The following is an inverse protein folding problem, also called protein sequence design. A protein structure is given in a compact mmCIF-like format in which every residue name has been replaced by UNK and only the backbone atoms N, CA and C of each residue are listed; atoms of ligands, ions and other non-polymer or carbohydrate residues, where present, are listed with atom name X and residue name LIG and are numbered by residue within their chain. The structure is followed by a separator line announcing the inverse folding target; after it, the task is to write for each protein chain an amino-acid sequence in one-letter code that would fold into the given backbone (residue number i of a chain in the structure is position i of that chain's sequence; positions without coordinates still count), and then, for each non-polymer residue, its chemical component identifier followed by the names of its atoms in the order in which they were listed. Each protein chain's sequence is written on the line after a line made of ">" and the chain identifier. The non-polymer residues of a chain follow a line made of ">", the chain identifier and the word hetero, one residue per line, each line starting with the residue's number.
data_IF_932220737097
#
_entry.id   IF_932220737097
#
_cell.length_a   1.000
_cell.length_b   1.000
_cell.length_c   1.000
_cell.angle_alpha   90.00
_cell.angle_beta   90.00
_cell.angle_gamma   90.00
#
_symmetry.space_group_name_H-M   'P 1'
#
loop_
_entity.id
_entity.type
_entity.pdbx_description
1 polymer ?
#
# COMPACT_ATOMS: atom_id res chain seq x y z
N UNK A 1 6.93 -20.45 -7.01
CA UNK A 1 7.39 -19.29 -5.73
C UNK A 1 6.87 -18.17 -6.20
N UNK A 2 5.40 -17.45 -6.14
CA UNK A 2 4.56 -16.84 -6.25
C UNK A 2 4.90 -15.33 -6.34
N UNK A 3 5.25 -14.95 -7.00
CA UNK A 3 5.69 -13.24 -7.32
C UNK A 3 3.97 -12.87 -7.23
N UNK A 4 3.30 -12.13 -6.04
CA UNK A 4 2.30 -11.53 -6.35
C UNK A 4 2.40 -10.32 -7.51
N UNK A 5 2.99 -10.68 -8.38
CA UNK A 5 2.76 -9.60 -9.59
C UNK A 5 1.01 -9.25 -9.71
N UNK A 6 0.63 -8.19 -8.53
CA UNK A 6 -0.41 -7.19 -8.63
C UNK A 6 -0.92 -6.53 -10.39
N UNK A 7 -1.41 -7.12 -11.06
CA UNK A 7 -1.99 -6.89 -12.29
C UNK A 7 -3.17 -5.70 -11.91
N UNK A 8 -2.12 -4.76 -12.35
CA UNK A 8 -3.25 -3.24 -12.78
C UNK A 8 -3.84 -3.40 -13.86
N UNK A 9 -3.25 -4.33 -14.73
CA UNK A 9 -3.96 -4.52 -16.12
C UNK A 9 -3.80 -5.82 -16.49
N UNK A 10 -4.79 -6.12 -16.52
CA UNK A 10 -5.28 -7.85 -16.83
C UNK A 10 -5.74 -7.87 -18.41
N UNK A 11 -4.05 -8.57 -19.06
CA UNK A 11 -4.15 -8.87 -20.97
C UNK A 11 -5.05 -9.98 -21.12
N UNK A 12 -5.81 -10.15 -21.96
CA UNK A 12 -6.10 -11.40 -22.29
C UNK A 12 -6.30 -11.25 -24.23
N UNK A 13 -6.59 -12.59 -25.03
CA UNK A 13 -6.39 -12.48 -26.19
C UNK A 13 -7.69 -11.65 -26.73
N UNK A 14 -7.96 -10.89 -27.51
CA UNK A 14 -9.11 -10.13 -28.33
C UNK A 14 -10.38 -10.84 -28.75
N UNK A 15 -9.60 -12.38 -29.33
CA UNK A 15 -10.53 -13.38 -29.43
C UNK A 15 -9.44 -14.46 -29.52
N UNK A 16 -10.21 -15.56 -29.38
CA UNK A 16 -9.85 -16.78 -28.74
C UNK A 16 -9.76 -17.76 -30.52
N UNK A 17 -8.82 -18.21 -31.16
CA UNK A 17 -8.92 -18.78 -32.92
C UNK A 17 -9.86 -19.67 -32.51
N UNK A 18 -10.87 -20.22 -33.41
CA UNK A 18 -12.16 -20.59 -33.51
C UNK A 18 -11.04 -22.24 -33.60
N UNK A 19 -11.80 -23.45 -33.07
CA UNK A 19 -10.90 -24.97 -33.60
C UNK A 19 -10.98 -25.59 -34.18
N UNK A 20 -10.32 -25.06 -35.63
CA UNK A 20 -10.44 -25.90 -36.76
C UNK A 20 -8.91 -26.46 -36.32
N UNK A 21 -8.59 -27.31 -35.63
CA UNK A 21 -7.77 -28.67 -35.52
C UNK A 21 -8.07 -29.77 -35.00
N UNK A 22 -8.09 -30.71 -35.50
CA UNK A 22 -8.02 -31.95 -35.28
C UNK A 22 -7.87 -32.31 -34.01
N UNK A 23 -8.60 -32.24 -32.78
CA UNK A 23 -8.47 -33.19 -31.12
C UNK A 23 -9.75 -32.65 -30.81
N UNK A 24 -10.28 -33.91 -30.62
CA UNK A 24 -11.24 -34.26 -29.74
C UNK A 24 -11.31 -34.76 -28.58
N UNK A 25 -11.18 -34.12 -27.76
CA UNK A 25 -10.98 -34.19 -26.26
C UNK A 25 -12.70 -35.02 -26.14
N UNK A 26 -13.15 -35.67 -24.81
CA UNK A 26 -14.37 -35.62 -24.79
C UNK A 26 -14.52 -34.61 -24.48
N UNK A 27 -16.33 -34.51 -24.83
CA UNK A 27 -16.94 -33.44 -24.18
C UNK A 27 -17.37 -33.36 -23.27
N UNK A 28 -16.48 -32.13 -22.44
CA UNK A 28 -17.06 -31.79 -21.19
C UNK A 28 -17.77 -30.47 -22.06
N UNK A 29 -19.07 -29.97 -21.87
CA UNK A 29 -19.92 -29.12 -21.83
C UNK A 29 -19.75 -28.42 -20.51
N UNK A 30 -18.24 -27.66 -20.79
CA UNK A 30 -18.11 -26.69 -19.58
C UNK A 30 -18.72 -25.96 -20.87
N UNK A 31 -19.87 -25.13 -20.31
CA UNK A 31 -20.36 -23.87 -20.44
C UNK A 31 -19.44 -22.99 -19.57
N UNK A 32 -18.54 -22.60 -20.23
CA UNK A 32 -17.45 -21.58 -19.64
C UNK A 32 -18.47 -19.85 -19.90
N UNK A 33 -18.72 -20.16 -18.57
CA UNK A 33 -19.75 -18.92 -17.77
C UNK A 33 -18.30 -17.97 -18.25
N UNK A 34 -18.39 -16.95 -19.38
CA UNK A 34 -17.87 -15.97 -19.44
C UNK A 34 -17.39 -15.06 -17.95
N UNK A 35 -16.28 -15.33 -17.73
CA UNK A 35 -16.07 -14.31 -15.87
C UNK A 35 -16.39 -13.40 -16.46
N UNK A 36 -17.86 -12.65 -16.02
CA UNK A 36 -18.74 -11.68 -15.85
C UNK A 36 -17.79 -11.03 -14.93
N UNK A 37 -16.59 -10.20 -15.73
CA UNK A 37 -15.27 -10.08 -14.20
C UNK A 37 -15.96 -9.62 -13.36
N UNK A 38 -15.63 -9.66 -12.31
CA UNK A 38 -17.04 -8.89 -11.11
C UNK A 38 -16.26 -7.17 -11.22
N UNK A 39 -17.07 -6.39 -10.93
CA UNK A 39 -17.84 -4.85 -11.24
C UNK A 39 -16.46 -4.43 -11.10
N UNK A 40 -15.34 -4.54 -10.23
CA UNK A 40 -14.30 -3.97 -10.32
C UNK A 40 -13.29 -3.57 -11.32
N UNK A 41 -13.36 -4.23 -12.34
CA UNK A 41 -12.60 -4.21 -13.54
C UNK A 41 -13.24 -2.83 -14.51
N UNK A 42 -13.20 -2.12 -14.92
CA UNK A 42 -13.13 -1.17 -16.18
C UNK A 42 -11.96 -1.46 -16.99
N UNK A 43 -12.96 -1.78 -18.52
CA UNK A 43 -12.42 -1.71 -19.76
C UNK A 43 -11.96 -0.93 -19.90
N UNK A 44 -10.42 -0.98 -20.71
CA UNK A 44 -9.78 0.53 -21.41
C UNK A 44 -9.77 -0.05 -23.04
N UNK A 45 -8.98 -1.32 -23.23
CA UNK A 45 -9.21 -1.44 -24.71
C UNK A 45 -9.61 -2.84 -25.16
N UNK A 46 -10.27 -3.20 -25.97
CA UNK A 46 -10.75 -4.49 -26.43
C UNK A 46 -9.81 -5.47 -27.45
N UNK A 47 -8.90 -4.55 -28.30
CA UNK A 47 -8.51 -4.47 -29.67
C UNK A 47 -6.83 -4.41 -29.52
N UNK A 48 -5.68 -4.78 -30.02
CA UNK A 48 -5.70 -6.47 -30.26
C UNK A 48 -5.53 -7.25 -29.40
N UNK A 49 -5.84 -6.58 -27.96
CA UNK A 49 -5.76 -7.33 -26.62
C UNK A 49 -6.63 -6.88 -25.54
N UNK A 50 -7.41 -7.57 -25.30
CA UNK A 50 -8.51 -6.60 -23.74
C UNK A 50 -7.44 -6.25 -22.74
N UNK A 51 -7.74 -5.02 -22.48
CA UNK A 51 -6.77 -4.51 -20.99
C UNK A 51 -8.28 -4.17 -20.58
N UNK A 52 -8.37 -4.47 -18.71
CA UNK A 52 -8.48 -4.16 -17.99
C UNK A 52 -7.89 -3.21 -16.90
N UNK A 53 -8.27 -2.23 -16.29
CA UNK A 53 -7.86 -1.79 -15.26
C UNK A 53 -8.55 -2.29 -13.84
N UNK A 54 -8.25 -2.58 -13.07
CA UNK A 54 -8.69 -2.78 -11.56
C UNK A 54 -8.70 -1.28 -10.64
N UNK A 55 -10.10 -0.94 -10.67
CA UNK A 55 -10.04 0.33 -9.82
C UNK A 55 -10.33 0.34 -8.64
N UNK A 56 -9.94 -1.16 -7.81
CA UNK A 56 -9.82 -1.32 -6.24
C UNK A 56 -8.50 -1.63 -5.92
N UNK A 57 -7.56 -1.16 -7.28
CA UNK A 57 -6.23 -1.78 -6.66
C UNK A 57 -5.89 -0.78 -5.98
N UNK A 58 -5.38 -1.00 -4.75
CA UNK A 58 -4.37 0.06 -3.69
C UNK A 58 -3.23 0.59 -4.23
N UNK A 59 -3.22 2.67 -3.97
CA UNK A 59 -1.27 2.58 -4.06
C UNK A 59 0.03 1.67 -3.95
N UNK A 60 0.78 2.03 -4.34
CA UNK A 60 2.22 1.45 -3.75
C UNK A 60 2.34 1.76 -2.29
N UNK A 61 1.70 2.94 -2.26
CA UNK A 61 2.07 3.77 -0.84
C UNK A 61 0.85 4.93 -0.48
N UNK A 62 0.22 4.42 0.58
CA UNK A 62 -0.98 5.31 1.00
C UNK A 62 -0.79 5.74 2.44
N UNK A 63 -1.56 6.91 2.33
CA UNK A 63 -1.58 7.51 4.02
C UNK A 63 -3.07 6.94 4.80
N UNK A 64 -3.74 6.69 5.56
CA UNK A 64 -4.74 6.70 6.03
C UNK A 64 -4.86 7.18 7.61
N UNK A 65 -5.83 7.13 7.93
CA UNK A 65 -6.41 8.24 9.50
C UNK A 65 -6.83 7.44 10.31
N UNK A 66 -7.24 6.12 10.18
CA UNK A 66 -7.73 4.68 10.79
C UNK A 66 -6.73 3.89 11.01
N UNK A 67 -6.49 3.20 12.19
CA UNK A 67 -5.45 2.11 12.98
C UNK A 67 -5.92 1.44 13.63
N UNK A 68 -6.28 0.30 13.70
CA UNK A 68 -6.45 -0.86 14.71
C UNK A 68 -4.81 -1.61 14.35
N UNK A 69 -4.82 -2.18 15.87
CA UNK A 69 -4.07 -2.70 16.29
C UNK A 69 -4.10 -4.07 17.11
N UNK A 70 -3.44 -4.67 16.42
CA UNK A 70 -3.80 -6.57 17.25
C UNK A 70 -2.09 -6.75 17.42
N UNK A 71 -2.12 -7.98 19.27
CA UNK A 71 -1.56 -8.24 19.38
C UNK A 71 -0.37 -9.78 18.34
N UNK A 72 -1.17 -10.00 17.96
CA UNK A 72 -0.62 -11.41 16.47
C UNK A 72 -1.27 -10.97 15.13
N UNK A 73 -0.51 -12.26 14.66
CA UNK A 73 -0.81 -11.85 13.25
C UNK A 73 -2.24 -12.90 12.28
N UNK A 74 -2.54 -13.37 13.22
CA UNK A 74 -3.64 -14.63 13.16
C UNK A 74 -4.64 -13.56 13.22
N UNK A 75 -5.22 -12.68 14.00
CA UNK A 75 -6.29 -11.76 14.11
C UNK A 75 -6.28 -10.79 13.37
N UNK A 76 -5.00 -10.37 12.76
CA UNK A 76 -5.19 -9.40 11.27
C UNK A 76 -5.73 -10.02 10.32
N UNK A 77 -5.19 -11.17 10.14
CA UNK A 77 -5.85 -12.25 9.02
C UNK A 77 -7.28 -12.52 9.11
N UNK A 78 -8.00 -12.43 10.51
CA UNK A 78 -9.41 -13.09 10.96
C UNK A 78 -10.35 -11.68 10.12
N UNK A 79 -9.53 -10.72 10.56
CA UNK A 79 -10.63 -9.22 10.39
C UNK A 79 -10.44 -8.57 8.84
N UNK A 80 -9.03 -8.89 8.14
CA UNK A 80 -8.80 -8.83 6.50
C UNK A 80 -9.73 -9.88 6.34
N UNK A 81 -10.50 -10.73 6.06
CA UNK A 81 -11.42 -11.60 5.97
C UNK A 81 -12.53 -11.57 6.17
N UNK A 82 -12.71 -10.29 7.06
CA UNK A 82 -14.42 -9.82 7.41
C UNK A 82 -14.93 -8.74 6.45
N UNK A 83 -15.87 -9.35 5.96
CA UNK A 83 -16.92 -8.74 5.42
C UNK A 83 -16.77 -6.84 5.93
N UNK A 84 -16.54 -6.32 7.14
CA UNK A 84 -16.56 -5.42 7.48
C UNK A 84 -15.64 -4.31 7.24
N UNK A 85 -14.28 -4.92 7.20
CA UNK A 85 -12.91 -4.72 7.18
C UNK A 85 -12.70 -3.40 5.60
N UNK A 86 -12.66 -2.36 5.44
CA UNK A 86 -12.18 -1.63 4.44
C UNK A 86 -10.78 -1.31 4.31
N UNK A 87 -9.98 -1.95 3.22
CA UNK A 87 -8.51 -1.93 3.31
C UNK A 87 -7.97 0.30 2.99
N UNK A 88 -8.82 0.65 2.22
CA UNK A 88 -9.12 1.75 2.02
C UNK A 88 -9.32 2.59 2.81
N UNK A 89 -10.23 2.17 4.19
CA UNK A 89 -10.56 3.40 5.46
C UNK A 89 -9.32 2.73 6.88
N UNK A 90 -9.12 1.74 6.88
CA UNK A 90 -8.48 1.13 8.02
C UNK A 90 -7.30 0.43 7.63
N UNK A 91 -5.97 1.05 8.45
CA UNK A 91 -5.22 -0.10 8.43
C UNK A 91 -5.02 -0.88 9.89
N UNK A 92 -4.55 -2.06 9.52
CA UNK A 92 -4.53 -3.36 11.01
C UNK A 92 -3.04 -3.42 11.11
N UNK A 93 -2.31 -3.31 11.60
CA UNK A 93 -1.00 -3.02 12.45
C UNK A 93 -0.80 -4.22 13.53
N UNK A 94 0.14 -4.99 13.23
CA UNK A 94 0.77 -6.12 14.06
C UNK A 94 1.59 -5.22 15.31
N UNK A 95 1.22 -4.96 16.60
CA UNK A 95 2.03 -4.35 17.40
C UNK A 95 0.79 -4.98 19.68
N UNK A 96 2.19 -4.83 19.87
CA UNK A 96 1.42 -5.01 21.74
C UNK A 96 1.18 -3.88 22.27
N UNK A 97 2.42 -2.97 21.30
CA UNK A 97 2.02 -1.51 22.54
C UNK A 97 0.95 -1.20 21.79
N UNK A 98 -0.09 -0.31 22.46
CA UNK A 98 -1.16 1.03 22.21
C UNK A 98 -0.41 1.68 21.72
N UNK A 99 -0.52 1.96 19.88
CA UNK A 99 -0.15 3.17 19.37
C UNK A 99 -0.89 4.42 19.84
N UNK A 100 -0.87 5.29 20.22
CA UNK A 100 -1.69 6.65 20.98
C UNK A 100 -2.71 6.79 19.51
N UNK A 101 -3.24 6.62 19.51
CA UNK A 101 -4.93 6.39 18.65
C UNK A 101 -4.38 7.29 17.50
N UNK A 102 -4.43 7.45 16.58
CA UNK A 102 -4.97 8.28 15.38
C UNK A 102 -6.33 8.53 15.45
N UNK A 103 -6.78 9.85 16.13
CA UNK A 103 -7.65 9.76 15.91
C UNK A 103 -9.03 9.46 15.20
N UNK A 104 -10.20 8.89 15.56
CA UNK A 104 -10.94 7.94 14.69
C UNK A 104 -11.65 9.08 13.83
N UNK A 105 -11.04 9.61 12.55
CA UNK A 105 -11.39 10.28 11.93
C UNK A 105 -11.93 9.33 10.72
N UNK A 106 -13.30 8.32 10.96
CA UNK A 106 -13.78 8.10 10.22
C UNK A 106 -14.14 8.43 8.54
N UNK A 107 -13.81 7.29 7.85
CA UNK A 107 -14.62 8.36 6.43
C UNK A 107 -13.77 9.50 5.61
N UNK A 108 -12.08 9.15 6.21
CA UNK A 108 -11.17 9.94 5.03
C UNK A 108 -11.00 8.68 3.81
N UNK A 109 -10.71 10.01 3.05
CA UNK A 109 -10.14 9.20 1.78
C UNK A 109 -9.14 8.68 2.01
N UNK A 110 -8.19 7.90 1.72
CA UNK A 110 -6.38 7.34 1.57
C UNK A 110 -6.52 8.91 0.72
N UNK A 111 -4.98 8.84 0.95
CA UNK A 111 -3.74 10.33 0.25
C UNK A 111 -2.69 9.17 -0.35
N UNK A 112 -2.99 8.68 -1.70
CA UNK A 112 -2.32 8.23 -2.34
C UNK A 112 -0.29 9.49 -2.04
N UNK A 113 0.52 8.60 -1.91
CA UNK A 113 1.86 9.06 -1.64
C UNK A 113 3.07 9.33 -3.02
N UNK A 114 4.00 9.79 -2.82
CA UNK A 114 4.88 9.74 -3.79
C UNK A 114 5.97 8.55 -3.24
N UNK A 115 5.99 6.80 -3.94
CA UNK A 115 6.64 5.93 -3.89
C UNK A 115 8.05 6.08 -5.28
N UNK A 116 9.29 6.19 -4.35
CA UNK A 116 10.49 5.77 -4.94
C UNK A 116 11.55 4.93 -4.83
N UNK A 117 11.23 3.60 -5.18
CA UNK A 117 12.46 2.49 -5.20
C UNK A 117 13.91 3.14 -5.30
N UNK A 118 14.59 2.67 -4.60
CA UNK A 118 15.77 3.41 -4.63
C UNK A 118 17.10 2.06 -4.38
N UNK A 119 17.99 1.89 -5.05
CA UNK A 119 19.01 1.05 -4.79
C UNK A 119 19.28 0.13 -6.28
N UNK A 120 20.51 -0.55 -6.31
CA UNK A 120 20.62 -0.91 -7.48
C UNK A 120 20.18 -2.66 -7.96
N UNK A 121 19.74 -3.39 -9.03
CA UNK A 121 19.98 -3.95 -9.54
C UNK A 121 19.86 -5.18 -9.26
N UNK A 122 18.96 -5.87 -8.38
CA UNK A 122 18.53 -7.16 -8.09
C UNK A 122 17.45 -7.43 -7.35
N UNK A 123 16.13 -8.07 -7.35
CA UNK A 123 14.88 -8.04 -7.16
C UNK A 123 14.33 -7.76 -5.79
N UNK A 124 15.09 -7.16 -4.89
CA UNK A 124 14.40 -6.41 -3.53
C UNK A 124 15.28 -4.52 -3.96
N UNK A 125 14.87 -3.66 -3.60
CA UNK A 125 15.28 -2.16 -3.37
C UNK A 125 16.07 -2.52 -2.27
N UNK A 126 16.71 -2.04 -2.03
CA UNK A 126 17.55 -2.12 -0.43
C UNK A 126 17.21 -0.63 0.28
N UNK A 127 16.46 0.70 -0.50
CA UNK A 127 15.97 1.25 -0.27
C UNK A 127 14.41 2.07 -0.83
N UNK A 128 13.74 2.67 0.07
CA UNK A 128 12.58 3.25 -0.24
C UNK A 128 12.56 4.23 -0.10
N UNK A 129 12.12 5.47 -0.80
CA UNK A 129 12.05 7.12 -0.49
C UNK A 129 10.85 6.95 -0.58
N UNK A 130 10.01 7.94 0.15
CA UNK A 130 8.53 8.73 0.36
C UNK A 130 8.39 9.67 0.49
N UNK A 131 8.07 10.87 -0.28
CA UNK A 131 7.61 12.06 0.27
C UNK A 131 5.80 12.07 0.44
N UNK A 132 5.85 12.76 1.67
CA UNK A 132 4.05 13.21 1.40
C UNK A 132 4.33 14.45 2.26
N UNK A 133 2.88 15.25 2.28
CA UNK A 133 2.84 16.69 2.86
C UNK A 133 1.70 16.68 3.96
N UNK A 134 1.44 15.29 5.13
CA UNK A 134 1.09 15.53 5.71
C UNK A 134 1.15 16.37 7.10
N UNK A 135 0.36 16.92 7.69
CA UNK A 135 0.54 17.88 8.40
C UNK A 135 0.13 17.11 9.86
N UNK A 136 -0.86 16.33 10.10
CA UNK A 136 -1.13 15.43 11.29
C UNK A 136 -0.91 14.37 11.61
N UNK A 137 -1.39 13.49 12.68
CA UNK A 137 -1.11 12.17 12.88
C UNK A 137 -2.14 11.37 12.07
N UNK A 138 -1.14 10.49 11.15
CA UNK A 138 -1.61 9.40 10.01
C UNK A 138 -0.97 8.06 10.36
N UNK A 139 -1.26 6.99 9.72
CA UNK A 139 -0.69 5.94 9.40
C UNK A 139 0.14 6.28 7.81
N UNK A 140 1.22 5.74 7.51
CA UNK A 140 1.64 5.13 6.22
C UNK A 140 1.78 3.84 6.03
N UNK A 141 0.78 3.12 5.07
CA UNK A 141 1.27 2.07 4.58
C UNK A 141 1.75 2.23 3.20
N UNK A 142 2.54 0.83 3.22
CA UNK A 142 3.61 0.65 1.86
C UNK A 142 3.22 -0.79 1.39
N UNK A 143 2.46 -0.71 0.09
CA UNK A 143 2.12 -2.19 -0.69
C UNK A 143 3.86 -2.93 -0.66
N UNK A 144 4.52 -3.03 0.32
CA UNK A 144 5.84 -3.60 0.18
C UNK A 144 6.22 -4.91 1.51
N UNK A 145 6.62 -6.05 0.94
CA UNK A 145 6.40 -6.91 2.11
C UNK A 145 7.56 -6.88 3.03
N UNK A 146 6.53 -6.64 4.58
CA UNK A 146 7.62 -7.02 5.36
C UNK A 146 8.28 -7.66 5.90
N UNK A 147 9.66 -7.54 6.40
CA UNK A 147 10.92 -7.93 6.50
C UNK A 147 11.57 -7.79 8.02
N UNK A 148 11.94 -8.81 8.63
CA UNK A 148 13.11 -8.40 10.18
C UNK A 148 14.11 -7.99 9.20
N UNK A 149 14.70 -5.99 9.10
CA UNK A 149 15.79 -5.70 8.49
C UNK A 149 15.50 -4.57 8.23
N UNK A 150 14.22 -3.84 8.03
CA UNK A 150 13.97 -2.84 7.42
C UNK A 150 13.86 -1.43 9.09
N UNK A 151 14.50 -0.23 8.21
CA UNK A 151 14.67 0.18 9.24
C UNK A 151 14.26 1.95 8.52
N UNK A 152 13.46 2.70 9.11
CA UNK A 152 12.88 3.71 8.69
C UNK A 152 13.36 4.60 9.78
N UNK A 153 13.09 6.05 9.04
CA UNK A 153 13.53 7.30 9.59
C UNK A 153 12.15 7.99 8.87
N UNK A 154 12.17 8.80 9.41
CA UNK A 154 10.56 9.75 9.28
C UNK A 154 11.90 11.33 10.04
N UNK A 155 12.09 12.13 8.58
CA UNK A 155 12.94 13.51 9.01
C UNK A 155 13.96 13.21 9.67
N UNK A 156 14.65 11.88 9.45
CA UNK A 156 15.87 11.98 10.42
C UNK A 156 15.76 11.06 11.29
N UNK A 157 14.68 10.97 11.70
CA UNK A 157 14.29 10.22 13.29
C UNK A 157 14.23 9.12 13.37
N UNK A 158 14.85 7.89 13.90
CA UNK A 158 14.16 6.34 13.75
C UNK A 158 12.72 6.20 14.01
N UNK A 159 12.33 5.34 13.13
CA UNK A 159 10.73 5.08 13.33
C UNK A 159 10.83 3.75 13.31
N UNK A 160 9.89 2.70 14.16
CA UNK A 160 9.42 1.71 13.65
C UNK A 160 8.99 1.45 12.66
N UNK A 161 9.15 0.08 12.10
CA UNK A 161 8.21 0.09 10.86
C UNK A 161 7.33 -1.44 11.48
N UNK A 162 5.75 -1.60 11.12
CA UNK A 162 5.05 -2.55 12.11
C UNK A 162 4.76 -3.13 10.51
N UNK A 163 4.60 -4.74 10.85
CA UNK A 163 3.71 -5.80 9.96
C UNK A 163 2.19 -4.85 10.11
N UNK A 164 2.02 -4.89 8.54
CA UNK A 164 0.70 -4.54 8.46
C UNK A 164 -0.49 -4.84 7.56
N UNK A 165 -1.55 -4.75 7.92
CA UNK A 165 -2.09 -5.93 6.48
C UNK A 165 -1.58 -6.98 5.97
N UNK A 166 -1.47 -7.77 7.33
CA UNK A 166 -0.81 -9.19 7.38
C UNK A 166 0.86 -9.53 6.92
N UNK A 167 1.37 -8.56 5.71
CA UNK A 167 2.58 -8.61 5.23
C UNK A 167 3.26 -7.39 4.94
N UNK A 168 2.42 -6.01 4.80
CA UNK A 168 2.73 -4.99 4.25
C UNK A 168 3.47 -4.32 4.97
N UNK A 169 4.59 -3.33 5.32
CA UNK A 169 4.98 -2.13 6.26
C UNK A 169 3.95 -0.93 6.47
N UNK A 170 3.97 -0.77 7.83
CA UNK A 170 3.53 0.58 8.08
C UNK A 170 4.34 1.46 8.88
N UNK A 171 4.18 2.69 8.75
CA UNK A 171 4.56 3.32 9.31
C UNK A 171 3.66 4.53 10.20
N UNK A 172 4.16 5.10 11.15
CA UNK A 172 3.14 6.14 12.04
C UNK A 172 3.91 7.22 11.87
N UNK A 173 2.98 8.02 10.74
CA UNK A 173 3.24 9.75 10.86
C UNK A 173 2.67 10.68 12.15
N UNK A 174 3.92 10.82 12.53
CA UNK A 174 3.13 12.26 14.08
C UNK A 174 3.53 13.04 13.18
N UNK A 175 2.61 14.21 13.41
CA UNK A 175 2.20 15.95 13.30
C UNK A 175 3.10 16.44 13.97
N UNK A 176 3.84 17.14 13.15
CA UNK A 176 5.11 18.19 13.51
C UNK A 176 4.96 18.88 14.81
N UNK A 177 5.48 18.83 15.52
CA UNK A 177 5.47 19.89 16.64
C UNK A 177 6.11 21.03 15.96
N UNK A 178 5.42 22.28 15.43
CA UNK A 178 5.33 23.51 15.17
C UNK A 178 6.50 23.76 16.26
N UNK A 179 7.93 24.28 15.87
CA UNK A 179 8.98 24.95 16.33
C UNK A 179 7.86 26.03 17.17
N UNK A 180 8.17 26.27 18.26
CA UNK A 180 7.30 27.42 19.24
C UNK A 180 8.88 28.38 18.76
N UNK A 181 8.41 29.29 17.47
CA UNK A 181 9.62 30.61 17.39
C UNK A 181 9.34 31.43 18.64
N UNK A 182 10.26 31.61 19.00
CA UNK A 182 10.00 32.52 20.02
C UNK A 182 9.92 34.04 19.25
N UNK A 183 8.55 34.55 19.09
CA UNK A 183 8.12 35.41 18.67
C UNK A 183 8.70 36.53 19.35
N UNK A 184 9.62 37.34 19.01
CA UNK A 184 10.13 38.53 19.19
C UNK A 184 9.91 39.19 17.39
N UNK A 185 9.05 40.00 17.43
CA UNK A 185 8.99 40.63 16.22
C UNK A 185 9.48 40.70 14.91
N UNK A 186 8.68 40.23 14.25
CA UNK A 186 8.42 40.75 12.90
C UNK A 186 7.58 40.08 12.15
N UNK A 187 6.22 40.85 11.68
CA UNK A 187 5.50 40.89 10.88
C UNK A 187 5.83 40.57 9.14
N UNK A 188 5.69 38.99 8.63
CA UNK A 188 6.63 39.13 7.39
C UNK A 188 5.67 37.26 6.75
N UNK A 189 4.65 38.16 6.19
CA UNK A 189 3.75 36.98 4.91
C UNK A 189 4.60 35.88 4.69
N UNK A 190 4.04 34.78 5.25
CA UNK A 190 4.84 33.43 4.94
C UNK A 190 3.52 33.05 3.99
N UNK A 191 3.63 32.49 2.70
CA UNK A 191 3.14 31.55 1.79
C UNK A 191 3.27 29.98 2.50
N UNK A 192 2.15 29.74 2.87
CA UNK A 192 2.33 28.49 3.62
C UNK A 192 2.69 27.14 2.21
N UNK A 193 4.44 27.26 2.20
CA UNK A 193 4.73 25.83 1.51
C UNK A 193 4.02 24.84 2.63
N UNK A 194 3.33 23.97 2.42
CA UNK A 194 3.20 22.70 3.21
C UNK A 194 4.49 21.79 3.22
N UNK A 195 4.72 21.73 4.30
CA UNK A 195 6.26 21.06 4.60
C UNK A 195 6.24 19.40 4.39
N UNK A 196 6.82 19.36 3.93
CA UNK A 196 6.89 17.89 3.52
C UNK A 196 7.84 16.73 4.37
N UNK A 197 7.24 15.90 5.09
CA UNK A 197 7.81 14.85 5.32
C UNK A 197 8.75 14.28 4.22
N UNK A 198 10.20 13.59 4.79
CA UNK A 198 10.87 12.75 3.96
C UNK A 198 11.29 11.61 4.51
N UNK A 199 10.84 10.51 3.87
CA UNK A 199 10.40 9.15 4.81
C UNK A 199 11.44 8.42 4.31
N UNK A 200 12.58 7.42 4.39
CA UNK A 200 13.49 6.94 4.28
C UNK A 200 13.78 5.34 4.83
N UNK A 201 13.55 4.68 4.40
CA UNK A 201 13.35 2.88 4.35
C UNK A 201 14.53 2.62 3.64
N UNK A 202 15.42 1.80 4.93
CA UNK A 202 16.76 0.98 4.32
C UNK A 202 16.44 -0.63 4.81
N UNK A 203 16.71 -1.66 3.96
CA UNK A 203 16.70 -2.63 4.38
C UNK A 203 18.25 -3.40 4.81
N UNK A 204 18.51 -3.52 5.89
CA UNK A 204 19.74 -4.31 6.85
C UNK A 204 19.43 -5.45 6.88
N UNK A 205 19.35 -6.71 6.38
CA UNK A 205 18.95 -8.24 6.93
C UNK A 205 20.32 -8.24 8.18
N UNK A 206 19.52 -8.34 9.11
CA UNK A 206 20.55 -9.05 10.30
C UNK A 206 21.73 -9.68 9.57
N UNK A 207 23.16 -9.68 9.73
CA UNK A 207 23.96 -10.10 9.57
C UNK A 207 24.23 -11.98 9.85
N UNK A 208 23.75 -12.64 9.35
CA UNK A 208 23.85 -14.27 9.75
C UNK A 208 25.17 -14.09 10.79
N UNK A 209 24.72 -14.58 12.14
CA UNK A 209 25.48 -14.45 13.07
C UNK A 209 26.41 -16.10 13.26
#
# INVERSE_FOLDING_TARGET
>A
MLALNRVKYLLGPAAWPSPTSIYNPPEISEEIDTPTAPNQYKLIQSEPFLLRENQDLLPQAYVLFNLQTYGTIEAIYQQLTSEIHDPKLTALAETKQQVDALENLANRDLIEVTYRPAGYSRPQAEQIIIETAINEDAFLVISHNYLSGWRAKIDGVSTPVYPTNGNLMGLLLQKRQTPVANITGQSGKTGKTGQTHKIILNYAPASLA
#
